data_IF_438334760305
#
_entry.id   IF_438334760305
#
_cell.length_a   1.000
_cell.length_b   1.000
_cell.length_c   1.000
_cell.angle_alpha   90.00
_cell.angle_beta   90.00
_cell.angle_gamma   90.00
#
_symmetry.space_group_name_H-M   'P 1'
#
loop_
_entity.id
_entity.type
_entity.pdbx_description
1 polymer ?
#
# COMPACT_ATOMS: atom_id res chain seq x y z
N UNK A 1 -17.00 12.47 -21.50
CA UNK A 1 -15.51 12.00 -21.59
C UNK A 1 -14.65 12.99 -21.63
N UNK A 2 -14.01 14.15 -20.99
CA UNK A 2 -13.01 14.82 -20.91
C UNK A 2 -12.30 14.35 -22.44
N UNK A 3 -11.51 15.69 -23.59
CA UNK A 3 -10.45 15.19 -24.34
C UNK A 3 -9.41 14.88 -23.55
N UNK A 4 -9.05 15.42 -22.61
CA UNK A 4 -7.83 14.73 -21.83
C UNK A 4 -7.83 12.82 -21.66
N UNK A 5 -9.00 12.62 -20.75
CA UNK A 5 -9.17 11.35 -20.86
C UNK A 5 -9.18 10.07 -22.19
N UNK A 6 -9.74 10.55 -23.72
CA UNK A 6 -9.83 10.16 -24.86
C UNK A 6 -8.11 10.03 -24.80
N UNK A 7 -7.07 11.28 -24.93
CA UNK A 7 -6.02 10.93 -25.31
C UNK A 7 -5.00 10.03 -24.58
N UNK A 8 -5.48 9.76 -23.50
CA UNK A 8 -5.02 8.91 -21.79
C UNK A 8 -5.42 7.26 -22.73
N UNK A 9 -6.66 7.58 -22.91
CA UNK A 9 -7.40 5.95 -23.36
C UNK A 9 -6.17 5.39 -24.32
N UNK A 10 -6.02 5.94 -25.58
CA UNK A 10 -5.08 5.83 -26.99
C UNK A 10 -4.08 5.15 -26.39
N UNK A 11 -3.31 5.71 -25.37
CA UNK A 11 -2.03 5.26 -25.05
C UNK A 11 -2.14 4.41 -23.86
N UNK A 12 -2.71 4.41 -23.08
CA UNK A 12 -2.96 3.41 -21.46
C UNK A 12 -3.80 2.33 -22.00
N UNK A 13 -4.52 2.04 -22.64
CA UNK A 13 -6.44 1.85 -23.02
C UNK A 13 -7.54 2.12 -22.39
N UNK A 14 -8.70 1.31 -22.06
CA UNK A 14 -9.23 1.66 -20.91
C UNK A 14 -9.59 1.48 -19.43
N UNK A 15 -9.52 2.08 -18.92
CA UNK A 15 -9.34 2.09 -17.15
C UNK A 15 -9.89 1.56 -16.49
N UNK A 16 -9.10 -0.21 -16.36
CA UNK A 16 -9.55 -0.98 -15.36
C UNK A 16 -10.25 -1.13 -14.15
N UNK A 17 -11.33 -0.96 -13.17
CA UNK A 17 -11.17 -0.73 -11.56
C UNK A 17 -10.04 -1.42 -10.93
N UNK A 18 -9.33 -1.44 -10.18
CA UNK A 18 -8.38 -2.20 -9.73
C UNK A 18 -9.75 -3.22 -8.68
N UNK A 19 -8.48 -4.63 -8.39
CA UNK A 19 -9.73 -5.21 -7.88
C UNK A 19 -9.60 -4.83 -6.16
N UNK A 20 -11.15 -5.23 -5.66
CA UNK A 20 -11.35 -4.70 -4.24
C UNK A 20 -10.39 -5.41 -3.13
N UNK A 21 -10.01 -4.81 -2.38
CA UNK A 21 -9.38 -5.20 -0.90
C UNK A 21 -9.96 -5.38 0.49
N UNK A 22 -9.86 -5.64 1.13
CA UNK A 22 -10.74 -5.76 2.80
C UNK A 22 -10.69 -3.60 2.73
N UNK A 23 -11.65 -3.16 2.95
CA UNK A 23 -11.10 -2.03 3.42
C UNK A 23 -10.22 -1.81 4.58
N UNK A 24 -9.06 -2.37 5.32
CA UNK A 24 -8.26 -2.14 6.33
C UNK A 24 -7.14 -2.40 5.41
N UNK A 25 -7.12 -3.23 4.52
CA UNK A 25 -5.83 -3.64 3.51
C UNK A 25 -5.84 -2.78 2.72
N UNK A 26 -6.46 -1.85 1.87
CA UNK A 26 -6.60 -0.79 1.09
C UNK A 26 -5.80 0.41 2.11
N UNK A 27 -6.34 0.94 3.18
CA UNK A 27 -6.24 2.02 4.07
C UNK A 27 -4.90 1.98 4.42
N UNK A 28 -4.28 0.74 4.98
CA UNK A 28 -3.06 0.15 5.14
C UNK A 28 -1.53 0.72 4.24
N UNK A 29 -2.17 -0.11 2.97
CA UNK A 29 -1.95 0.02 1.78
C UNK A 29 -1.59 1.44 1.19
N UNK A 30 -2.46 2.57 1.82
CA UNK A 30 -2.31 3.66 1.14
C UNK A 30 -1.33 4.23 1.97
N UNK A 31 -1.48 4.00 3.16
CA UNK A 31 -0.69 4.72 4.60
C UNK A 31 0.69 4.84 4.00
N UNK A 32 1.10 3.12 3.62
CA UNK A 32 2.04 2.81 3.24
C UNK A 32 2.84 3.24 1.92
N UNK A 33 2.28 3.99 1.16
CA UNK A 33 2.65 4.68 -0.45
C UNK A 33 3.33 5.74 -0.39
N UNK A 34 2.54 6.32 1.36
CA UNK A 34 3.59 7.75 0.96
C UNK A 34 4.76 8.12 1.29
N UNK A 35 5.31 8.81 -0.11
CA UNK A 35 6.78 9.22 -0.23
C UNK A 35 7.52 7.74 -0.69
N UNK A 36 7.22 6.77 -0.91
CA UNK A 36 7.90 5.94 -1.52
C UNK A 36 7.31 5.28 -2.54
N UNK A 37 8.18 4.12 -3.51
CA UNK A 37 7.73 3.54 -4.64
C UNK A 37 6.95 2.49 -4.15
N UNK A 38 6.29 1.63 -5.39
CA UNK A 38 4.84 0.67 -5.13
C UNK A 38 5.79 -0.43 -4.76
N UNK A 39 6.77 -0.89 -5.50
CA UNK A 39 7.80 -2.31 -4.99
C UNK A 39 7.92 -1.61 -3.45
N UNK A 40 8.34 -0.26 -2.83
CA UNK A 40 8.71 -0.60 -1.36
C UNK A 40 7.44 -0.83 -0.64
N UNK A 41 6.30 0.42 -0.85
CA UNK A 41 4.85 -0.22 0.04
C UNK A 41 4.34 -1.08 -0.30
N UNK A 42 4.29 -2.11 -1.40
CA UNK A 42 3.75 -3.63 -1.59
C UNK A 42 4.49 -4.67 -0.25
N UNK A 43 6.12 -4.40 -0.59
CA UNK A 43 6.87 -5.14 -0.04
C UNK A 43 6.76 -4.86 1.87
N UNK A 44 6.30 -3.38 2.11
CA UNK A 44 6.10 -3.07 3.43
C UNK A 44 4.65 -3.98 3.96
N UNK A 45 3.70 -3.79 3.03
CA UNK A 45 2.37 -4.24 3.41
C UNK A 45 2.53 -6.01 3.44
N UNK A 46 3.36 -6.82 2.29
CA UNK A 46 3.34 -8.41 2.75
C UNK A 46 3.78 -8.53 3.89
N UNK A 47 5.34 -7.57 4.17
CA UNK A 47 5.68 -8.05 5.58
C UNK A 47 5.06 -7.86 6.68
N UNK A 48 3.93 -6.94 6.85
CA UNK A 48 3.23 -6.89 7.99
C UNK A 48 2.32 -8.03 7.74
N UNK A 49 1.46 -8.41 6.75
CA UNK A 49 0.43 -9.40 6.82
C UNK A 49 1.18 -10.63 6.70
N UNK A 50 2.67 -10.92 6.46
CA UNK A 50 3.51 -12.23 6.71
C UNK A 50 3.83 -12.28 8.31
N UNK A 51 4.40 -11.24 8.88
CA UNK A 51 4.62 -11.41 10.11
C UNK A 51 3.32 -11.36 11.09
N UNK A 52 2.07 -10.31 11.40
CA UNK A 52 1.60 -10.53 11.97
C UNK A 52 0.00 -11.36 11.76
N UNK A 53 0.03 -11.77 10.54
CA UNK A 53 -1.58 -12.14 10.07
C UNK A 53 -2.34 -11.55 10.20
N UNK A 54 -2.72 -10.75 10.76
CA UNK A 54 -4.01 -10.04 11.11
C UNK A 54 -3.91 -8.71 11.68
N UNK A 55 -4.56 -7.29 11.53
CA UNK A 55 -4.42 -6.29 12.05
C UNK A 55 -5.07 -6.06 13.37
N UNK A 56 -5.31 -6.85 14.11
CA UNK A 56 -5.19 -6.52 15.64
C UNK A 56 -3.66 -6.91 16.04
N UNK A 57 -3.24 -7.96 15.38
CA UNK A 57 -1.75 -8.29 15.67
C UNK A 57 -0.90 -7.00 15.86
N UNK A 58 -1.10 -6.54 14.62
CA UNK A 58 -0.53 -5.26 14.15
C UNK A 58 -0.73 -4.36 15.49
N UNK A 59 -1.92 -3.89 15.60
CA UNK A 59 -2.20 -2.97 16.85
C UNK A 59 -1.53 -3.58 17.90
N UNK A 60 -1.67 -4.57 18.26
CA UNK A 60 -0.81 -5.12 19.84
C UNK A 60 0.88 -5.18 19.70
N UNK A 61 1.34 -5.21 18.48
CA UNK A 61 2.74 -5.08 18.44
C UNK A 61 3.13 -3.69 18.91
N UNK A 62 4.57 -4.24 19.57
CA UNK A 62 5.52 -3.10 19.89
C UNK A 62 5.81 -2.40 18.95
N UNK A 63 6.36 -0.95 18.89
CA UNK A 63 6.53 0.00 18.07
C UNK A 63 7.86 -0.33 17.44
N UNK A 64 9.00 -0.63 17.62
CA UNK A 64 9.88 -1.38 16.99
C UNK A 64 9.70 -2.80 15.84
N UNK A 65 9.01 -3.50 16.34
CA UNK A 65 8.33 -4.46 15.81
C UNK A 65 7.81 -3.93 13.96
N UNK A 66 7.04 -2.82 14.57
CA UNK A 66 6.23 -2.32 13.05
C UNK A 66 7.34 -1.60 12.54
N UNK A 67 7.66 -0.89 13.22
CA UNK A 67 9.25 0.03 12.86
C UNK A 67 9.56 -0.85 11.96
N UNK A 68 10.30 -2.28 12.31
CA UNK A 68 10.98 -3.45 11.60
C UNK A 68 10.34 -3.49 10.31
N UNK A 69 9.33 -4.10 10.46
CA UNK A 69 8.43 -4.92 9.68
C UNK A 69 8.46 -3.73 8.52
N UNK A 70 8.18 -2.30 8.68
CA UNK A 70 8.27 -1.09 7.42
C UNK A 70 9.29 -0.50 7.17
N UNK A 71 10.27 -1.16 7.41
CA UNK A 71 11.47 -0.22 7.38
C UNK A 71 11.96 0.03 5.73
N UNK A 72 11.04 -0.79 4.39
CA UNK A 72 11.56 -0.95 3.19
C UNK A 72 10.74 0.15 2.43
N UNK A 73 9.39 0.93 3.26
CA UNK A 73 8.46 1.68 3.12
C UNK A 73 9.37 3.28 2.84
N UNK A 74 10.55 3.46 3.90
CA UNK A 74 10.96 4.64 4.30
C UNK A 74 10.15 5.28 5.29
N UNK A 75 8.91 4.32 5.62
CA UNK A 75 8.44 5.36 6.70
C UNK A 75 8.84 4.78 8.24
N UNK A 76 9.76 4.61 8.46
CA UNK A 76 10.60 3.65 9.86
C UNK A 76 10.99 5.39 10.83
N UNK A 77 11.35 5.91 10.22
CA UNK A 77 11.89 7.36 11.12
C UNK A 77 11.08 8.72 10.94
N UNK A 78 9.60 8.70 10.18
CA UNK A 78 8.63 9.18 10.42
C UNK A 78 7.95 9.88 11.48
#
# INVERSE_FOLDING_TARGET
MSLVCRRLGKVYGPVRPPRRRPVLDQLIATILSQNTSDVNSHAAFDSLKRRFGHWEAVRQASLDEVVGAIRRAGLANQ
#
